data_IF_801669976754
#
_entry.id   IF_801669976754
#
_cell.length_a   1.000
_cell.length_b   1.000
_cell.length_c   1.000
_cell.angle_alpha   90.00
_cell.angle_beta   90.00
_cell.angle_gamma   90.00
#
_symmetry.space_group_name_H-M   'P 1'
#
loop_
_entity.id
_entity.type
_entity.pdbx_description
1 polymer ?
#
# COMPACT_ATOMS: atom_id res chain seq x y z
N UNK A 1 27.81 -5.45 6.98
CA UNK A 1 26.80 -5.81 6.82
C UNK A 1 26.04 -4.15 5.71
N UNK A 2 25.16 -5.11 4.92
CA UNK A 2 24.99 -4.22 4.06
C UNK A 2 23.72 -3.36 4.00
N UNK A 3 23.70 -2.18 4.32
CA UNK A 3 23.10 -1.10 4.25
C UNK A 3 22.13 -0.53 3.00
N UNK A 4 20.97 -0.27 2.63
CA UNK A 4 20.64 0.18 1.88
C UNK A 4 21.24 1.27 1.37
N UNK A 5 22.00 2.08 0.50
CA UNK A 5 23.12 3.06 0.57
C UNK A 5 22.47 4.01 -0.17
N UNK A 6 21.14 3.85 -0.98
CA UNK A 6 20.45 4.75 -1.03
C UNK A 6 19.94 5.88 -0.78
N UNK A 7 19.31 7.04 -1.24
CA UNK A 7 18.19 7.75 -0.13
C UNK A 7 17.11 7.31 -0.77
N UNK A 8 16.53 5.85 -1.44
CA UNK A 8 15.38 5.50 -1.21
C UNK A 8 15.42 3.56 -0.59
N UNK A 9 15.37 3.63 0.49
CA UNK A 9 15.22 2.39 0.62
C UNK A 9 14.59 1.20 -0.08
N UNK A 10 14.69 0.38 0.03
CA UNK A 10 13.99 -0.70 -0.46
C UNK A 10 12.74 -0.73 0.68
N UNK A 11 13.14 -1.25 1.91
CA UNK A 11 11.73 -1.42 3.06
C UNK A 11 11.68 -0.28 3.92
N UNK A 12 10.16 0.24 3.92
CA UNK A 12 9.99 1.13 3.89
C UNK A 12 8.43 1.23 4.93
N UNK A 13 7.99 2.25 5.68
CA UNK A 13 6.97 1.88 6.73
C UNK A 13 6.28 3.32 6.06
N UNK A 14 4.70 2.93 5.56
CA UNK A 14 3.99 3.82 4.79
C UNK A 14 2.53 3.85 5.32
N UNK A 15 2.01 5.59 5.14
CA UNK A 15 0.90 5.49 5.45
C UNK A 15 -0.04 4.63 4.26
N UNK A 16 -1.29 3.78 4.65
CA UNK A 16 -1.74 3.00 3.68
C UNK A 16 -2.63 3.91 2.55
N UNK A 17 -3.03 4.75 3.19
CA UNK A 17 -4.38 5.59 2.83
C UNK A 17 -3.70 6.22 1.38
N UNK A 18 -2.36 6.93 1.45
CA UNK A 18 -1.84 7.91 0.56
C UNK A 18 -0.91 6.99 -0.66
N UNK A 19 -1.40 5.62 -0.86
CA UNK A 19 -0.62 5.11 -1.88
C UNK A 19 -1.96 4.63 -2.66
N UNK A 20 -1.35 4.85 -4.15
CA UNK A 20 -2.06 4.75 -5.25
C UNK A 20 -2.74 3.77 -5.49
N UNK A 21 -3.77 3.35 -6.16
CA UNK A 21 -4.15 1.59 -6.53
C UNK A 21 -3.46 1.58 -7.43
N UNK A 22 -3.33 0.28 -8.07
CA UNK A 22 -3.16 -0.33 -9.33
C UNK A 22 -4.25 -0.05 -10.39
N UNK A 23 -3.67 -0.49 -11.26
CA UNK A 23 -4.91 -0.35 -12.67
C UNK A 23 -5.60 -1.24 -12.55
N UNK A 24 -5.29 -2.28 -12.14
CA UNK A 24 -6.46 -3.59 -11.83
C UNK A 24 -7.48 -3.79 -10.70
N UNK A 25 -7.19 -2.39 -10.18
CA UNK A 25 -8.05 -2.43 -8.74
C UNK A 25 -8.42 -0.66 -8.60
N UNK A 26 -8.61 -0.05 -9.82
CA UNK A 26 -9.24 1.18 -9.50
C UNK A 26 -10.53 1.55 -8.38
N UNK A 27 -11.20 0.53 -7.93
CA UNK A 27 -12.10 0.53 -7.13
C UNK A 27 -11.78 0.40 -5.78
N UNK A 28 -10.74 -0.25 -5.51
CA UNK A 28 -10.28 -0.10 -4.51
C UNK A 28 -10.05 -2.05 -4.16
N UNK A 29 -10.52 -2.65 -2.94
CA UNK A 29 -10.39 -3.86 -2.18
C UNK A 29 -11.52 -4.84 -2.87
N UNK A 30 -11.33 -5.87 -3.18
CA UNK A 30 -12.56 -6.81 -3.38
C UNK A 30 -13.37 -6.75 -1.95
N UNK A 31 -14.92 -6.49 -1.64
CA UNK A 31 -15.15 -6.71 -0.52
C UNK A 31 -15.10 -8.06 0.20
N UNK A 32 -15.40 -8.89 -0.41
CA UNK A 32 -15.38 -9.77 0.02
C UNK A 32 -14.12 -10.37 0.75
N UNK A 33 -12.82 -9.84 0.07
CA UNK A 33 -11.64 -10.21 0.48
C UNK A 33 -11.26 -9.39 1.92
N UNK A 34 -11.63 -8.22 1.41
CA UNK A 34 -11.51 -7.58 2.80
C UNK A 34 -12.37 -7.93 4.00
N UNK A 35 -13.37 -8.15 3.89
CA UNK A 35 -14.38 -8.79 5.22
C UNK A 35 -13.49 -10.21 5.70
N UNK A 36 -13.11 -11.17 4.56
CA UNK A 36 -12.77 -11.98 5.59
C UNK A 36 -11.63 -11.68 6.16
N UNK A 37 -10.45 -11.00 5.65
CA UNK A 37 -9.29 -10.04 6.45
C UNK A 37 -9.87 -9.51 7.84
N UNK A 38 -10.96 -8.61 7.50
CA UNK A 38 -11.57 -8.36 8.73
C UNK A 38 -11.63 -8.84 9.64
N UNK A 39 -12.26 -10.03 9.18
CA UNK A 39 -12.96 -11.29 10.83
C UNK A 39 -11.91 -11.80 11.19
N UNK A 40 -10.60 -12.13 10.33
CA UNK A 40 -9.57 -13.18 10.47
C UNK A 40 -8.82 -12.05 11.48
N UNK A 41 -8.54 -10.99 11.25
CA UNK A 41 -7.32 -10.25 12.00
C UNK A 41 -7.93 -9.12 12.95
N UNK A 42 -9.12 -8.30 12.50
CA UNK A 42 -9.60 -7.33 13.08
C UNK A 42 -8.49 -5.91 12.90
N UNK A 43 -8.78 -5.40 14.02
CA UNK A 43 -7.47 -4.28 13.95
C UNK A 43 -6.40 -4.00 14.16
N UNK A 44 -5.98 -5.53 14.14
CA UNK A 44 -4.38 -5.62 14.51
C UNK A 44 -3.62 -5.63 13.22
N UNK A 45 -2.66 -5.02 12.89
CA UNK A 45 -1.58 -5.01 12.08
C UNK A 45 -0.35 -5.51 12.90
N UNK A 46 0.22 -6.64 13.73
CA UNK A 46 0.85 -7.38 14.28
C UNK A 46 1.09 -8.53 13.32
N UNK A 47 2.15 -8.39 12.57
CA UNK A 47 2.17 -9.53 11.61
C UNK A 47 2.17 -9.83 10.17
N UNK A 48 1.73 -8.09 9.81
CA UNK A 48 1.38 -8.19 8.59
C UNK A 48 2.37 -7.94 7.18
N UNK A 49 2.24 -8.89 6.35
CA UNK A 49 2.82 -8.86 5.57
C UNK A 49 3.50 -7.59 4.61
N UNK A 50 4.57 -7.29 4.44
CA UNK A 50 4.95 -6.20 3.32
C UNK A 50 4.21 -6.16 2.05
N UNK A 51 3.43 -4.85 2.37
CA UNK A 51 2.80 -4.40 0.56
C UNK A 51 4.12 -4.14 0.06
N UNK A 52 3.81 -4.85 -1.42
CA UNK A 52 4.49 -4.80 -2.50
C UNK A 52 4.09 -3.36 -3.47
N UNK A 53 5.28 -2.40 -3.27
CA UNK A 53 4.98 -1.08 -3.86
C UNK A 53 5.70 -0.77 -5.31
N UNK A 54 5.78 -0.04 -6.05
CA UNK A 54 6.10 0.58 -7.30
C UNK A 54 6.78 2.29 -6.97
N UNK A 55 7.76 2.32 -6.85
CA UNK A 55 8.35 3.52 -6.65
C UNK A 55 8.73 4.75 -7.99
N UNK A 56 8.02 5.85 -8.05
CA UNK A 56 8.17 6.63 -9.00
C UNK A 56 9.67 7.64 -8.34
N UNK A 57 10.53 7.95 -9.23
CA UNK A 57 11.41 8.79 -9.01
C UNK A 57 10.70 10.41 -8.75
N UNK A 58 9.97 10.58 -8.76
CA UNK A 58 9.03 11.44 -7.95
C UNK A 58 8.67 11.74 -6.51
N UNK A 59 8.73 10.18 -5.96
CA UNK A 59 8.43 9.88 -5.09
C UNK A 59 6.81 9.41 -5.03
N UNK A 60 5.93 9.02 -5.69
CA UNK A 60 4.55 8.67 -5.55
C UNK A 60 5.09 6.86 -5.07
N UNK A 61 4.06 6.34 -4.78
CA UNK A 61 3.85 5.02 -4.07
C UNK A 61 2.64 4.34 -4.92
N UNK A 62 2.90 3.42 -5.36
CA UNK A 62 1.33 2.51 -6.31
C UNK A 62 2.02 1.25 -5.65
N UNK A 63 0.58 0.96 -5.30
CA UNK A 63 0.62 -0.54 -4.86
C UNK A 63 0.35 -1.85 -6.01
N UNK A 64 1.50 -2.81 -5.99
CA UNK A 64 1.98 -3.86 -6.96
C UNK A 64 0.52 -5.06 -6.35
N UNK A 65 1.03 -5.05 -4.85
CA UNK A 65 0.30 -6.18 -4.02
C UNK A 65 0.21 -5.88 -3.21
N UNK A 66 -0.94 -6.22 -2.07
CA UNK A 66 -2.17 -5.86 -0.50
C UNK A 66 -2.67 -4.67 -1.17
N UNK A 67 -3.37 -4.46 -1.54
CA UNK A 67 -4.57 -3.45 -1.90
C UNK A 67 -5.72 -3.98 -0.72
N UNK A 68 -6.15 -5.32 -0.10
CA UNK A 68 -6.99 -5.62 0.45
C UNK A 68 -6.72 -5.48 2.24
N UNK A 69 -5.26 -5.83 2.36
CA UNK A 69 -4.25 -5.54 3.47
C UNK A 69 -4.24 -3.56 3.42
N UNK A 70 -3.84 -3.27 2.70
CA UNK A 70 -3.76 -1.81 2.52
C UNK A 70 -4.86 -1.16 3.28
N UNK A 71 -5.69 -1.59 2.61
CA UNK A 71 -7.59 -1.02 2.70
C UNK A 71 -8.22 -1.21 4.11
N UNK A 72 -7.95 -2.52 4.60
CA UNK A 72 -8.33 -2.91 5.67
C UNK A 72 -7.48 -1.92 6.73
N UNK A 73 -5.93 -1.26 7.03
CA UNK A 73 -5.35 -0.96 8.06
C UNK A 73 -5.84 0.48 7.63
N UNK A 74 -6.08 1.42 6.40
CA UNK A 74 -6.59 2.61 6.30
C UNK A 74 -7.93 2.83 6.74
N UNK A 75 -8.87 1.65 6.77
CA UNK A 75 -10.06 2.30 6.91
C UNK A 75 -10.11 2.21 8.55
N UNK A 76 -9.55 1.30 9.06
CA UNK A 76 -9.88 0.58 10.87
C UNK A 76 -8.49 0.89 11.57
N UNK A 77 -7.47 1.51 11.01
CA UNK A 77 -6.38 2.10 11.29
C UNK A 77 -5.91 3.54 11.26
N UNK A 78 -6.44 4.79 10.85
CA UNK A 78 -6.58 5.67 9.99
C UNK A 78 -5.27 6.09 10.36
N UNK A 79 -4.25 6.44 9.89
CA UNK A 79 -3.01 7.45 10.42
C UNK A 79 -1.52 6.44 10.80
N UNK A 80 -2.01 4.99 10.97
CA UNK A 80 -1.07 3.92 11.26
C UNK A 80 -0.05 3.84 10.01
N UNK A 81 1.25 3.21 10.26
CA UNK A 81 1.93 3.44 9.06
C UNK A 81 1.74 1.69 8.85
N UNK A 82 2.28 1.24 7.51
CA UNK A 82 2.60 -0.16 7.48
C UNK A 82 3.83 -0.52 6.85
N UNK A 83 4.19 -1.64 7.06
CA UNK A 83 5.49 -2.33 6.60
C UNK A 83 5.31 -2.44 5.04
N UNK A 84 6.32 -2.08 4.06
CA UNK A 84 6.14 -1.93 2.49
C UNK A 84 7.28 -2.58 2.22
N UNK A 85 7.78 -2.66 1.10
CA UNK A 85 8.73 -2.93 -0.13
C UNK A 85 8.84 -2.57 -1.17
N UNK A 86 9.69 -1.73 -1.78
CA UNK A 86 9.65 -1.20 -3.33
C UNK A 86 10.25 -2.46 -3.64
N UNK A 87 9.40 -2.98 -4.69
CA UNK A 87 10.11 -3.82 -6.00
C UNK A 87 10.40 -3.62 -7.35
N UNK A 88 10.04 -2.19 -7.39
CA UNK A 88 10.03 -1.14 -8.60
C UNK A 88 10.59 -0.37 -8.42
N UNK A 89 11.14 0.54 -9.11
CA UNK A 89 11.68 1.87 -9.38
C UNK A 89 11.33 2.41 -11.30
N UNK A 90 10.47 3.25 -11.08
CA UNK A 90 10.20 3.95 -12.29
C UNK A 90 10.74 5.60 -12.24
N UNK A 91 10.83 5.62 -13.85
CA UNK A 91 11.67 7.09 -13.84
C UNK A 91 10.48 7.78 -13.17
N UNK A 92 9.35 8.06 -13.85
CA UNK A 92 7.96 8.67 -13.48
C UNK A 92 6.60 7.42 -12.93
N UNK A 93 5.55 7.70 -12.25
CA UNK A 93 4.85 7.45 -12.08
C UNK A 93 4.08 8.27 -12.44
N UNK A 94 2.74 7.40 -13.54
CA UNK A 94 1.49 8.24 -14.29
C UNK A 94 0.51 8.01 -12.65
N UNK A 95 0.53 8.81 -12.51
CA UNK A 95 -0.73 9.20 -11.04
C UNK A 95 -1.73 9.54 -11.28
N UNK A 96 -2.62 9.73 -12.36
CA UNK A 96 -3.31 10.54 -12.91
C UNK A 96 -4.62 8.94 -13.64
N UNK A 97 -3.91 8.16 -13.34
CA UNK A 97 -5.13 6.63 -13.82
C UNK A 97 -5.87 5.84 -12.55
N UNK A 98 -5.40 6.12 -11.44
CA UNK A 98 -6.53 6.02 -10.43
C UNK A 98 -6.24 6.70 -9.03
N UNK A 99 -7.15 6.71 -8.24
CA UNK A 99 -7.27 7.49 -6.87
C UNK A 99 -6.48 6.34 -6.06
N UNK A 100 -6.25 7.31 -4.63
CA UNK A 100 -5.43 6.56 -3.59
C UNK A 100 -6.28 5.94 -3.21
N UNK A 101 -6.12 4.73 -1.98
CA UNK A 101 -6.77 4.22 -0.98
C UNK A 101 -7.61 4.55 -0.42
N UNK A 102 -7.42 5.99 0.19
CA UNK A 102 -8.84 6.57 0.86
C UNK A 102 -9.16 6.84 0.30
N UNK A 103 -9.24 7.67 -1.24
CA UNK A 103 -10.63 7.67 -2.14
C UNK A 103 -11.32 7.35 -2.14
N UNK A 104 -11.53 5.78 -2.08
CA UNK A 104 -12.17 4.45 -2.04
C UNK A 104 -12.57 4.13 -0.90
N UNK A 105 -12.06 4.22 0.19
CA UNK A 105 -12.22 3.45 1.30
C UNK A 105 -14.05 3.08 1.74
N UNK A 106 -14.28 1.47 1.68
CA UNK A 106 -15.85 1.59 2.04
C UNK A 106 -16.16 2.02 2.89
#
# INVERSE_FOLDING_TARGET
MAQPTGPNPRFIRVDPAELYLPTTRRQGADLAKLARQIAKYGISLDGMPPLELIRGKDGHLRINDGVTRATRAAKLRPGQSVPAEVIQELPRLDVTKTPKVKDVLP
#
